data_IF_148183617456
#
_entry.id   IF_148183617456
#
_cell.length_a   1.000
_cell.length_b   1.000
_cell.length_c   1.000
_cell.angle_alpha   90.00
_cell.angle_beta   90.00
_cell.angle_gamma   90.00
#
_symmetry.space_group_name_H-M   'P 1'
#
loop_
_entity.id
_entity.type
_entity.pdbx_description
1 polymer ?
#
# COMPACT_ATOMS: atom_id res chain seq x y z
N UNK A 1 -15.60 8.44 1.46
CA UNK A 1 -14.88 8.33 0.38
C UNK A 1 -13.49 8.78 0.73
N UNK A 2 -12.77 7.83 0.51
CA UNK A 2 -11.65 7.70 0.15
C UNK A 2 -10.33 8.96 -1.06
N UNK A 3 -11.31 9.36 -1.69
CA UNK A 3 -10.35 10.62 -2.29
C UNK A 3 -10.58 11.93 -1.98
N UNK A 4 -11.45 11.75 -0.70
CA UNK A 4 -11.28 13.25 0.28
C UNK A 4 -10.73 13.16 1.44
N UNK A 5 -9.45 12.45 1.97
CA UNK A 5 -8.39 12.35 2.59
C UNK A 5 -7.49 13.37 2.42
N UNK A 6 -6.79 13.55 3.37
CA UNK A 6 -5.66 14.68 3.35
C UNK A 6 -4.91 14.44 1.85
N UNK A 7 -3.83 13.20 1.47
CA UNK A 7 -3.68 12.67 1.13
C UNK A 7 -4.15 12.24 -0.27
N UNK A 8 -5.41 12.59 -0.38
CA UNK A 8 -6.29 12.29 -1.69
C UNK A 8 -6.32 11.01 -1.39
N UNK A 9 -6.32 9.83 -1.16
CA UNK A 9 -6.38 8.09 -1.08
C UNK A 9 -6.16 7.56 0.26
N UNK A 10 -6.98 6.51 0.12
CA UNK A 10 -7.03 5.52 1.01
C UNK A 10 -5.61 4.74 1.77
N UNK A 11 -4.36 5.73 1.17
CA UNK A 11 -3.39 5.16 1.45
C UNK A 11 -2.45 5.77 3.09
N UNK A 12 -3.41 7.19 3.29
CA UNK A 12 -3.08 8.04 4.34
C UNK A 12 -3.42 7.28 5.43
N UNK A 13 -4.49 6.02 5.60
CA UNK A 13 -4.77 5.24 6.73
C UNK A 13 -3.50 4.25 6.82
N UNK A 14 -3.18 3.51 5.45
CA UNK A 14 -1.80 3.18 5.76
C UNK A 14 -0.57 3.41 6.14
N UNK A 15 -0.45 4.76 5.67
CA UNK A 15 0.89 5.58 5.94
C UNK A 15 0.71 5.69 7.30
N UNK A 16 -0.42 6.45 8.25
CA UNK A 16 -0.63 6.61 9.60
C UNK A 16 -0.33 5.07 10.69
N UNK A 17 -1.18 4.21 10.02
CA UNK A 17 -0.86 3.29 10.55
C UNK A 17 0.57 2.59 10.86
N UNK A 18 1.24 2.59 9.28
CA UNK A 18 2.91 2.00 10.20
C UNK A 18 3.47 2.98 10.29
N UNK A 19 3.41 4.20 10.47
CA UNK A 19 4.35 5.09 11.30
C UNK A 19 3.82 4.54 12.87
N UNK A 20 2.51 5.06 13.26
CA UNK A 20 1.77 4.46 14.38
C UNK A 20 2.88 3.01 15.03
N UNK A 21 2.90 2.03 14.40
CA UNK A 21 3.20 0.98 14.59
C UNK A 21 4.45 0.86 15.15
N UNK A 22 5.24 1.56 14.21
CA UNK A 22 6.89 2.03 13.98
C UNK A 22 7.38 2.60 15.04
N UNK A 23 6.36 3.84 15.65
CA UNK A 23 6.50 4.52 16.89
C UNK A 23 6.45 3.89 18.20
N UNK A 24 5.18 2.68 17.64
CA UNK A 24 5.07 2.07 19.47
C UNK A 24 5.90 1.09 19.64
N UNK A 25 6.70 0.24 18.11
CA UNK A 25 8.21 -0.54 18.41
C UNK A 25 9.19 -0.14 18.58
N UNK A 26 9.28 1.23 19.18
CA UNK A 26 10.32 2.30 19.03
C UNK A 26 11.69 1.94 17.67
N UNK A 27 10.67 1.73 16.47
CA UNK A 27 11.89 1.82 15.41
C UNK A 27 11.72 2.60 14.92
N UNK A 28 10.87 3.74 15.12
CA UNK A 28 11.12 5.29 14.92
C UNK A 28 10.89 6.60 15.76
N UNK A 29 12.18 6.89 15.96
CA UNK A 29 12.44 8.08 17.17
C UNK A 29 11.85 9.37 16.33
N UNK A 30 12.80 10.28 16.97
CA UNK A 30 12.29 11.84 16.63
C UNK A 30 13.38 12.20 15.97
N UNK A 31 13.35 13.15 14.42
CA UNK A 31 14.22 13.03 13.65
C UNK A 31 14.61 11.90 12.65
N UNK A 32 14.10 10.34 12.82
CA UNK A 32 14.16 9.25 11.94
C UNK A 32 13.92 9.83 10.79
N UNK A 33 14.05 8.80 9.72
CA UNK A 33 13.92 9.62 8.04
C UNK A 33 13.12 7.81 7.41
N UNK A 34 11.85 8.54 7.69
CA UNK A 34 10.79 7.08 6.35
C UNK A 34 11.19 7.13 5.35
N UNK A 35 11.62 5.76 4.95
CA UNK A 35 12.06 5.58 3.29
C UNK A 35 10.52 3.88 2.48
N UNK A 36 10.46 4.89 1.60
CA UNK A 36 9.50 3.74 0.69
C UNK A 36 9.74 3.86 -0.21
N UNK A 37 9.53 2.67 -1.15
CA UNK A 37 9.83 2.49 -2.73
C UNK A 37 8.28 2.35 -3.08
N UNK A 38 8.05 3.56 -3.87
CA UNK A 38 6.32 3.32 -4.37
C UNK A 38 6.38 4.36 -5.34
N UNK A 39 5.38 3.80 -6.24
CA UNK A 39 5.43 4.49 -7.73
C UNK A 39 3.82 5.32 -7.61
N UNK A 40 3.15 5.03 -6.21
CA UNK A 40 2.33 5.89 -6.13
C UNK A 40 1.35 6.50 -4.61
N UNK A 41 0.53 6.72 -4.57
CA UNK A 41 -0.20 7.20 -3.12
C UNK A 41 0.42 6.79 -1.81
N UNK A 42 1.22 5.67 -1.64
CA UNK A 42 1.38 5.45 -0.55
C UNK A 42 2.47 5.99 0.18
N UNK A 43 3.09 6.85 -1.14
CA UNK A 43 4.34 7.57 -0.80
C UNK A 43 3.76 8.83 -0.32
N UNK A 44 2.99 9.32 -1.39
CA UNK A 44 2.06 10.93 -1.10
C UNK A 44 1.49 10.85 0.70
N UNK A 45 0.78 9.35 0.94
CA UNK A 45 0.33 9.44 2.61
C UNK A 45 1.72 9.09 3.69
N UNK A 46 2.82 8.64 3.53
CA UNK A 46 3.55 8.32 4.32
C UNK A 46 4.58 9.72 4.07
N UNK A 47 4.82 10.71 3.31
CA UNK A 47 5.36 12.13 3.09
C UNK A 47 4.70 13.00 4.17
N UNK A 48 3.00 12.70 4.20
CA UNK A 48 2.33 13.46 4.63
C UNK A 48 2.37 13.22 5.95
N UNK A 49 2.28 12.32 6.49
CA UNK A 49 2.10 11.89 8.18
C UNK A 49 3.62 12.13 8.62
N UNK A 50 4.39 11.81 7.72
CA UNK A 50 6.02 12.27 8.01
C UNK A 50 5.94 13.40 8.29
N UNK A 51 5.24 14.77 7.37
CA UNK A 51 5.40 15.98 7.73
C UNK A 51 5.29 16.23 8.86
N UNK A 52 3.50 15.67 9.18
CA UNK A 52 3.06 16.06 10.57
C UNK A 52 3.62 15.44 11.76
N UNK A 53 4.38 14.93 11.27
CA UNK A 53 4.72 13.82 13.24
C UNK A 53 6.10 14.46 13.15
N UNK A 54 6.87 15.08 12.28
CA UNK A 54 8.06 15.70 12.09
C UNK A 54 9.38 14.89 12.07
N UNK A 55 9.20 14.07 11.39
CA UNK A 55 9.97 12.73 10.39
C UNK A 55 10.08 13.57 9.27
N UNK A 56 11.76 12.63 8.66
CA UNK A 56 11.90 12.88 7.32
C UNK A 56 11.76 11.71 6.34
N UNK A 57 11.35 12.37 5.19
CA UNK A 57 10.79 11.21 4.03
C UNK A 57 11.77 11.02 2.87
N UNK A 58 12.32 10.10 2.62
CA UNK A 58 12.78 9.20 1.23
C UNK A 58 11.94 8.55 0.63
N UNK A 59 11.64 9.27 -0.60
CA UNK A 59 10.52 8.06 -1.77
C UNK A 59 11.54 7.88 -2.64
N UNK A 60 11.34 6.56 -2.91
CA UNK A 60 12.37 5.93 -4.37
C UNK A 60 11.23 5.66 -5.12
N UNK A 61 11.09 6.45 -6.54
CA UNK A 61 10.33 6.19 -7.46
C UNK A 61 10.48 5.88 -8.96
N UNK A 62 9.82 5.25 -9.96
CA UNK A 62 10.35 5.59 -11.08
C UNK A 62 10.51 6.70 -12.05
N UNK A 63 11.41 6.21 -12.86
CA UNK A 63 11.87 7.40 -13.49
C UNK A 63 10.46 8.15 -14.66
N UNK A 64 9.80 7.11 -14.58
CA UNK A 64 9.03 7.25 -15.83
C UNK A 64 7.57 7.81 -15.06
N UNK A 65 7.51 7.97 -14.28
CA UNK A 65 6.65 8.62 -13.12
C UNK A 65 5.98 10.47 -13.20
N UNK A 66 4.62 10.37 -13.56
CA UNK A 66 3.66 11.49 -13.62
C UNK A 66 4.85 12.64 -12.60
N UNK A 67 5.34 13.80 -13.41
CA UNK A 67 5.72 14.94 -12.77
C UNK A 67 4.80 15.73 -11.24
N UNK A 68 3.83 15.78 -11.96
CA UNK A 68 3.19 16.06 -10.58
C UNK A 68 3.11 15.49 -9.33
N UNK A 69 3.08 14.08 -9.72
CA UNK A 69 3.44 13.13 -8.15
C UNK A 69 5.03 13.63 -7.73
N UNK A 70 5.60 13.85 -8.61
CA UNK A 70 7.07 14.37 -7.70
C UNK A 70 7.35 15.53 -7.42
N UNK A 71 6.73 16.50 -8.01
CA UNK A 71 6.15 17.99 -7.27
C UNK A 71 5.48 18.05 -6.01
N UNK A 72 4.21 16.89 -5.76
CA UNK A 72 3.61 16.87 -4.74
C UNK A 72 4.31 16.44 -3.71
N UNK A 73 5.03 15.30 -3.99
CA UNK A 73 5.99 14.83 -2.84
C UNK A 73 6.98 15.63 -2.33
N UNK A 74 7.63 16.61 -3.57
CA UNK A 74 8.70 17.62 -3.06
C UNK A 74 7.93 18.76 -2.21
N UNK A 75 6.61 19.12 -2.72
CA UNK A 75 6.24 20.20 -2.09
C UNK A 75 5.92 19.21 -0.07
N UNK A 76 5.18 18.08 0.00
CA UNK A 76 5.06 18.27 1.71
C UNK A 76 6.66 17.31 2.09
N UNK A 77 8.08 18.01 1.17
CA UNK A 77 9.26 17.89 1.96
C UNK A 77 9.85 16.49 1.94
N UNK A 78 9.09 15.77 1.00
CA UNK A 78 10.23 14.25 0.92
C UNK A 78 11.46 14.54 -0.16
N UNK A 79 12.65 13.82 0.36
CA UNK A 79 13.09 13.78 -0.81
C UNK A 79 13.15 12.72 -1.57
N UNK A 80 12.78 12.88 -3.08
CA UNK A 80 12.30 12.05 -4.10
C UNK A 80 13.82 11.62 -5.20
N UNK A 81 14.32 10.34 -4.97
CA UNK A 81 14.81 9.45 -5.36
C UNK A 81 14.23 8.55 -6.73
N UNK A 82 14.56 8.64 -8.16
CA UNK A 82 14.58 8.32 -9.41
C UNK A 82 15.51 7.29 -9.21
N UNK A 83 14.64 5.92 -9.58
CA UNK A 83 15.03 4.48 -10.16
C UNK A 83 14.66 4.36 -11.36
N UNK A 84 15.19 3.30 -12.27
CA UNK A 84 15.35 2.98 -13.83
C UNK A 84 13.94 2.23 -13.66
N UNK A 85 13.16 2.32 -14.43
CA UNK A 85 11.97 1.76 -14.92
C UNK A 85 11.98 0.19 -15.95
N UNK A 86 12.67 0.25 -16.51
CA UNK A 86 13.68 -0.47 -17.45
C UNK A 86 14.35 -1.60 -17.00
N UNK A 87 14.32 -1.63 -15.71
CA UNK A 87 14.87 -2.72 -15.55
C UNK A 87 14.16 -4.20 -14.36
N UNK A 88 14.81 -5.31 -14.50
CA UNK A 88 13.87 -6.43 -13.73
C UNK A 88 14.16 -6.31 -11.88
N UNK A 89 13.48 -7.45 -10.65
CA UNK A 89 13.42 -7.15 -9.35
C UNK A 89 14.41 -7.28 -9.39
N UNK A 90 15.59 -8.32 -9.93
CA UNK A 90 16.68 -8.75 -9.63
C UNK A 90 17.80 -7.54 -9.60
N UNK A 91 17.65 -6.63 -10.25
CA UNK A 91 18.97 -5.60 -11.00
C UNK A 91 19.04 -4.81 -9.42
N UNK A 92 19.82 -4.35 -9.19
CA UNK A 92 20.36 -3.65 -8.12
C UNK A 92 19.69 -2.35 -8.32
N UNK A 93 19.13 -1.60 -9.27
CA UNK A 93 18.73 -0.50 -9.83
C UNK A 93 17.31 -0.93 -9.79
N UNK A 94 16.54 -2.03 -9.37
CA UNK A 94 15.53 -1.90 -9.09
C UNK A 94 15.01 -1.02 -7.87
N UNK A 95 13.58 -0.49 -8.13
CA UNK A 95 13.55 0.37 -7.41
C UNK A 95 12.79 0.08 -5.95
N UNK A 96 12.80 -1.18 -5.33
CA UNK A 96 12.72 -1.63 -4.01
C UNK A 96 14.13 -1.83 -3.86
N UNK A 97 15.19 -2.09 -4.71
CA UNK A 97 16.60 -2.63 -4.41
C UNK A 97 17.06 -0.72 -3.73
N UNK A 98 16.87 -0.49 -4.90
CA UNK A 98 17.44 1.19 -4.51
C UNK A 98 17.20 1.88 -3.11
N UNK A 99 15.25 1.18 -2.57
CA UNK A 99 15.22 1.91 -1.58
C UNK A 99 15.70 1.43 -0.15
N UNK A 100 15.79 -0.02 -0.78
CA UNK A 100 16.43 -0.69 0.85
C UNK A 100 18.02 0.06 1.14
N UNK A 101 18.78 0.45 -0.39
CA UNK A 101 20.13 0.29 -0.02
C UNK A 101 20.04 2.00 0.48
N UNK A 102 19.44 2.63 0.23
CA UNK A 102 18.70 4.51 0.50
C UNK A 102 18.73 4.33 2.07
N UNK A 103 17.88 2.88 2.61
CA UNK A 103 17.66 2.85 4.15
C UNK A 103 18.84 2.35 4.84
N UNK A 104 19.36 1.49 4.47
CA UNK A 104 20.65 0.95 4.94
C UNK A 104 21.76 2.06 4.87
N UNK A 105 22.32 3.07 4.36
CA UNK A 105 23.00 4.33 4.15
C UNK A 105 22.41 5.46 4.86
N UNK A 106 20.85 5.54 5.56
CA UNK A 106 20.41 6.72 6.16
C UNK A 106 20.07 6.46 7.59
N UNK A 107 21.21 6.70 8.16
CA UNK A 107 21.15 7.09 9.68
C UNK A 107 20.10 7.08 10.43
N UNK A 108 19.11 5.73 11.39
CA UNK A 108 18.12 6.57 11.89
C UNK A 108 16.89 6.45 10.78
N UNK A 109 16.65 5.52 9.59
CA UNK A 109 15.96 5.21 8.91
C UNK A 109 15.10 3.89 9.36
N UNK A 110 13.87 4.05 8.76
CA UNK A 110 12.47 3.24 9.03
C UNK A 110 12.44 3.15 7.50
N UNK A 111 11.98 1.57 6.59
CA UNK A 111 11.48 1.32 5.52
C UNK A 111 10.38 1.19 6.03
N UNK A 112 9.50 1.47 5.37
CA UNK A 112 7.40 1.01 5.77
C UNK A 112 7.84 0.19 4.92
N UNK A 113 7.79 -0.48 3.72
CA UNK A 113 7.76 -1.50 2.98
C UNK A 113 6.38 -2.42 2.74
N UNK A 114 5.38 -1.14 2.36
CA UNK A 114 3.94 -1.38 2.10
C UNK A 114 3.71 -3.09 1.66
N UNK A 115 4.37 -3.39 0.71
CA UNK A 115 4.32 -5.14 0.43
C UNK A 115 4.32 -5.96 1.45
N UNK A 116 5.43 -5.97 2.30
CA UNK A 116 5.24 -6.74 3.34
C UNK A 116 4.68 -6.61 4.67
N UNK A 117 4.99 -5.35 5.15
CA UNK A 117 4.35 -4.73 6.13
C UNK A 117 2.73 -5.17 6.60
N UNK A 118 2.60 -5.58 8.10
CA UNK A 118 1.32 -6.21 7.93
C UNK A 118 0.60 -5.30 8.76
N UNK A 119 0.94 -3.74 9.25
CA UNK A 119 0.52 -2.38 9.16
C UNK A 119 -0.46 -2.19 7.57
N UNK A 120 -0.21 -2.50 6.66
CA UNK A 120 -1.08 -2.08 5.66
C UNK A 120 -2.53 -3.14 5.47
N UNK A 121 -2.63 -4.35 5.58
CA UNK A 121 -3.99 -4.91 5.67
C UNK A 121 -4.64 -4.79 7.57
N UNK A 122 -3.43 -4.71 8.45
CA UNK A 122 -4.27 -4.01 9.64
C UNK A 122 -4.97 -2.37 9.92
N UNK A 123 -4.21 -1.46 8.87
CA UNK A 123 -4.96 -0.60 8.75
C UNK A 123 -6.41 -0.14 8.44
N UNK A 124 -6.87 -1.60 7.39
CA UNK A 124 -7.93 -1.35 7.23
C UNK A 124 -9.52 -2.30 7.99
N UNK A 125 -8.43 -3.50 8.57
CA UNK A 125 -9.29 -4.44 9.64
C UNK A 125 -9.61 -3.45 10.69
N UNK A 126 -8.48 -2.61 11.09
CA UNK A 126 -9.45 -2.48 12.84
C UNK A 126 -9.74 -0.54 12.08
N UNK A 127 -9.39 0.21 11.07
CA UNK A 127 -10.34 1.58 10.95
C UNK A 127 -11.29 1.30 9.65
N UNK A 128 -10.81 1.29 8.29
CA UNK A 128 -11.60 0.63 7.65
C UNK A 128 -12.88 0.15 7.65
N UNK A 129 -12.73 -1.19 7.94
CA UNK A 129 -13.86 -2.21 8.41
C UNK A 129 -15.08 -2.14 9.45
N UNK A 130 -14.69 -1.22 10.22
CA UNK A 130 -15.43 -0.54 11.55
C UNK A 130 -15.92 0.12 10.99
N UNK A 131 -15.85 1.91 10.18
CA UNK A 131 -16.24 2.45 9.93
C UNK A 131 -17.30 2.05 8.77
N UNK A 132 -16.67 1.28 7.82
CA UNK A 132 -17.83 0.64 6.13
C UNK A 132 -19.17 0.08 7.08
N UNK A 133 -18.82 -0.79 8.20
CA UNK A 133 -20.27 -1.17 8.87
C UNK A 133 -21.10 -0.37 9.93
N UNK A 134 -20.35 0.18 10.61
CA UNK A 134 -20.94 1.68 11.11
C UNK A 134 -21.74 2.61 10.01
N UNK A 135 -21.03 2.54 9.14
CA UNK A 135 -21.94 3.88 8.14
C UNK A 135 -23.02 3.20 7.53
N UNK A 136 -23.03 2.02 7.15
CA UNK A 136 -23.79 1.33 6.75
C UNK A 136 -24.77 0.44 7.66
N UNK A 137 -24.99 0.90 8.40
CA UNK A 137 -26.21 0.52 9.67
C UNK A 137 -25.97 -0.94 10.06
N UNK A 138 -24.94 -1.08 9.84
CA UNK A 138 -24.49 -2.92 10.26
C UNK A 138 -24.80 -3.66 8.94
N UNK A 139 -25.50 -3.48 7.77
CA UNK A 139 -25.68 -3.83 6.68
C UNK A 139 -24.85 -3.71 5.73
N UNK A 140 -24.49 -5.02 5.41
CA UNK A 140 -23.37 -5.01 4.08
C UNK A 140 -23.45 -5.91 3.36
N UNK A 141 -24.16 -6.23 2.42
CA UNK A 141 -24.16 -7.15 1.41
C UNK A 141 -22.88 -7.78 0.94
N UNK A 142 -22.07 -6.85 0.17
CA UNK A 142 -20.49 -6.73 -0.42
C UNK A 142 -19.81 -5.70 -0.05
N UNK A 143 -19.01 -6.40 -0.01
CA UNK A 143 -17.80 -5.43 -0.56
C UNK A 143 -16.73 -5.41 -1.52
N UNK A 144 -16.65 -4.52 -2.86
CA UNK A 144 -16.06 -4.65 -3.83
C UNK A 144 -14.37 -3.65 -3.64
N UNK A 145 -13.39 -5.08 -4.37
CA UNK A 145 -11.71 -4.36 -4.23
C UNK A 145 -11.81 -4.42 -5.14
N UNK A 146 -10.49 -3.57 -5.87
CA UNK A 146 -9.60 -3.79 -6.67
C UNK A 146 -8.07 -4.31 -5.91
N UNK A 147 -7.18 -4.77 -6.08
CA UNK A 147 -6.00 -4.98 -5.52
C UNK A 147 -4.60 -4.46 -5.96
N UNK A 148 -4.13 -3.78 -5.25
CA UNK A 148 -2.65 -3.53 -5.28
C UNK A 148 -1.87 -4.47 -4.95
N UNK A 149 -1.58 -3.89 -3.52
CA UNK A 149 -0.47 -4.40 -2.36
C UNK A 149 -1.29 -5.44 -1.76
N UNK A 150 -2.62 -5.89 -1.74
CA UNK A 150 -3.22 -6.52 -1.81
C UNK A 150 -3.94 -6.23 0.37
N UNK A 151 -3.42 -5.29 0.46
CA UNK A 151 -3.99 -4.47 2.31
C UNK A 151 -5.30 -4.33 2.67
N UNK A 152 -6.00 -3.75 1.18
CA UNK A 152 -7.31 -3.24 1.64
C UNK A 152 -7.95 -4.50 1.66
N UNK A 153 -8.19 -5.07 0.64
CA UNK A 153 -8.72 -6.88 0.85
C UNK A 153 -8.70 -7.26 1.58
N UNK A 154 -7.35 -8.06 1.89
CA UNK A 154 -7.20 -8.88 3.06
C UNK A 154 -7.69 -8.34 4.51
N UNK A 155 -7.47 -6.86 4.66
CA UNK A 155 -7.85 -6.17 6.45
C UNK A 155 -9.52 -6.41 6.20
N UNK A 156 -9.74 -5.74 5.10
CA UNK A 156 -11.53 -5.81 4.92
C UNK A 156 -12.03 -6.95 4.85
N UNK A 157 -11.57 -7.95 4.54
CA UNK A 157 -11.80 -9.34 4.61
C UNK A 157 -11.50 -10.30 5.83
N UNK A 158 -10.41 -10.02 6.44
CA UNK A 158 -10.22 -10.36 7.84
C UNK A 158 -11.67 -9.54 8.76
N UNK A 159 -11.73 -8.62 8.77
CA UNK A 159 -12.92 -7.67 9.52
C UNK A 159 -14.21 -8.32 9.20
N UNK A 160 -14.36 -8.30 7.67
CA UNK A 160 -15.75 -8.64 7.81
C UNK A 160 -16.12 -9.98 7.82
N UNK A 161 -15.10 -11.17 7.77
CA UNK A 161 -15.23 -12.69 8.73
C UNK A 161 -15.71 -12.47 9.85
N UNK A 162 -15.10 -11.70 10.70
CA UNK A 162 -15.47 -12.19 12.14
C UNK A 162 -16.52 -10.96 12.44
N UNK A 163 -16.92 -10.06 11.99
CA UNK A 163 -17.62 -9.11 12.71
C UNK A 163 -19.06 -9.28 11.53
N UNK A 164 -19.42 -9.58 10.32
CA UNK A 164 -20.24 -9.84 9.46
C UNK A 164 -20.07 -10.67 8.61
N UNK A 165 -20.13 -12.22 8.42
CA UNK A 165 -19.69 -13.23 7.76
C UNK A 165 -20.96 -13.77 7.09
N UNK A 166 -21.82 -12.44 6.97
CA UNK A 166 -22.66 -12.94 5.66
C UNK A 166 -22.37 -11.46 4.52
N UNK A 167 -21.11 -11.03 5.10
CA UNK A 167 -20.46 -9.94 3.92
C UNK A 167 -20.11 -10.71 2.89
N UNK A 168 -20.53 -10.26 1.76
CA UNK A 168 -19.71 -11.21 0.55
C UNK A 168 -18.26 -10.19 0.13
N UNK A 169 -17.05 -10.90 0.61
CA UNK A 169 -15.73 -9.85 -0.54
C UNK A 169 -15.43 -10.66 -2.11
N UNK A 170 -15.97 -9.25 -2.73
CA UNK A 170 -15.56 -9.18 -4.00
C UNK A 170 -14.05 -8.66 -5.05
N UNK A 171 -13.35 -9.32 -5.44
CA UNK A 171 -12.02 -8.72 -6.12
C UNK A 171 -12.80 -8.34 -7.89
N UNK A 172 -12.51 -7.12 -8.05
CA UNK A 172 -12.78 -6.88 -8.95
C UNK A 172 -11.11 -6.88 -9.84
N UNK A 173 -11.02 -7.73 -10.43
CA UNK A 173 -9.47 -8.11 -11.20
C UNK A 173 -9.42 -7.90 -12.63
N UNK A 174 -8.39 -7.36 -13.23
CA UNK A 174 -8.66 -6.30 -13.85
C UNK A 174 -7.93 -7.66 -15.37
N UNK A 175 -8.73 -7.64 -16.06
CA UNK A 175 -8.27 -8.71 -17.50
C UNK A 175 -6.84 -8.83 -17.87
N UNK A 176 -5.90 -10.27 -17.57
CA UNK A 176 -4.73 -10.36 -17.59
C UNK A 176 -3.84 -10.34 -16.12
N UNK A 177 -4.18 -9.74 -15.00
CA UNK A 177 -4.05 -10.23 -13.95
C UNK A 177 -3.78 -11.39 -13.86
N UNK A 178 -3.28 -11.88 -12.94
CA UNK A 178 -2.64 -13.30 -12.47
C UNK A 178 -3.53 -13.33 -10.54
N UNK A 179 -3.66 -12.56 -10.11
CA UNK A 179 -4.40 -12.17 -8.63
C UNK A 179 -5.67 -13.39 -8.80
N UNK A 180 -6.41 -13.15 -9.54
CA UNK A 180 -7.42 -14.66 -9.73
C UNK A 180 -7.03 -15.77 -9.47
N UNK A 181 -6.38 -15.98 -10.07
CA UNK A 181 -5.46 -17.50 -10.72
C UNK A 181 -5.08 -17.63 -8.95
N UNK A 182 -4.10 -16.86 -8.51
CA UNK A 182 -3.16 -16.73 -7.33
C UNK A 182 -4.98 -17.58 -6.36
N UNK A 183 -6.18 -16.79 -6.40
CA UNK A 183 -7.11 -16.76 -5.36
C UNK A 183 -7.60 -18.09 -5.58
N UNK A 184 -7.96 -18.53 -6.83
CA UNK A 184 -8.48 -19.76 -6.94
C UNK A 184 -7.62 -20.83 -6.79
N UNK A 185 -6.13 -20.71 -6.42
CA UNK A 185 -5.36 -21.65 -6.05
C UNK A 185 -4.64 -22.13 -7.49
N UNK A 186 -5.21 -21.82 -8.64
CA UNK A 186 -4.63 -22.26 -10.09
C UNK A 186 -3.04 -22.15 -10.68
N UNK A 187 -2.88 -23.11 -11.48
CA UNK A 187 -0.95 -22.66 -11.98
C UNK A 187 -1.01 -21.47 -12.46
N UNK A 188 -0.51 -20.56 -11.68
CA UNK A 188 -0.16 -18.93 -12.09
C UNK A 188 0.47 -18.66 -13.53
N UNK A 189 -0.20 -18.26 -14.58
CA UNK A 189 0.03 -17.93 -15.78
C UNK A 189 1.34 -16.23 -15.68
N UNK A 190 2.28 -16.30 -16.54
CA UNK A 190 2.66 -15.08 -17.13
C UNK A 190 1.94 -14.32 -16.74
N UNK A 191 2.23 -13.50 -16.03
CA UNK A 191 1.25 -11.88 -15.93
C UNK A 191 1.58 -11.39 -17.81
N UNK A 192 0.14 -10.72 -18.22
CA UNK A 192 0.41 -10.05 -18.94
C UNK A 192 0.25 -8.77 -18.55
N UNK A 193 1.98 -7.72 -18.52
CA UNK A 193 2.00 -6.57 -17.92
C UNK A 193 1.79 -5.12 -19.08
N UNK A 194 0.78 -5.55 -19.85
CA UNK A 194 -0.31 -4.30 -20.32
C UNK A 194 -1.29 -3.87 -20.11
N UNK A 195 -1.41 -4.22 -19.01
CA UNK A 195 -2.90 -3.22 -18.17
C UNK A 195 -2.45 -2.10 -18.17
N UNK A 196 -3.17 -0.88 -18.11
CA UNK A 196 -3.43 0.31 -18.16
C UNK A 196 -3.62 1.25 -16.32
N UNK A 197 -3.98 -0.17 -15.57
CA UNK A 197 -4.03 0.20 -14.48
C UNK A 197 -3.38 0.28 -13.18
N UNK A 198 -3.35 2.04 -12.98
CA UNK A 198 -2.45 2.38 -11.53
C UNK A 198 -2.45 1.40 -10.55
N UNK A 199 -1.21 1.36 -9.85
CA UNK A 199 -1.21 0.59 -8.39
C UNK A 199 -1.79 -1.10 -8.71
N UNK A 200 -2.07 -1.80 -9.81
CA UNK A 200 -2.10 -3.25 -9.64
C UNK A 200 -0.79 -3.79 -10.07
N UNK A 201 -0.65 -4.42 -8.99
CA UNK A 201 0.91 -5.31 -8.93
C UNK A 201 0.81 -6.19 -8.06
N UNK A 202 1.95 -7.15 -8.22
CA UNK A 202 2.02 -8.03 -7.32
C UNK A 202 2.27 -8.09 -6.04
N UNK A 203 1.47 -8.87 -5.23
CA UNK A 203 1.57 -8.92 -3.88
C UNK A 203 1.06 -10.41 -3.00
N UNK A 204 2.00 -10.89 -1.87
CA UNK A 204 1.94 -12.04 -1.34
C UNK A 204 0.40 -12.06 -0.83
N UNK A 205 -0.74 -12.41 -1.44
CA UNK A 205 -1.90 -12.12 -0.56
C UNK A 205 -2.51 -13.42 0.35
N UNK A 206 -2.68 -13.30 1.25
CA UNK A 206 -2.97 -14.05 2.35
C UNK A 206 -4.57 -13.48 2.10
N UNK A 207 -5.43 -14.44 1.54
CA UNK A 207 -6.82 -13.75 1.15
C UNK A 207 -7.53 -14.77 2.04
N UNK A 208 -8.76 -13.85 2.89
CA UNK A 208 -10.06 -14.92 3.27
C UNK A 208 -10.86 -16.16 2.71
N UNK A 209 -11.02 -16.91 3.02
CA UNK A 209 -11.36 -18.22 2.56
C UNK A 209 -12.66 -18.21 2.03
N UNK A 210 -13.34 -16.65 1.63
CA UNK A 210 -14.37 -16.72 0.94
C UNK A 210 -14.05 -15.62 0.02
N UNK A 211 -13.44 -15.69 -0.95
CA UNK A 211 -13.40 -14.48 -2.39
C UNK A 211 -14.57 -14.68 -2.86
N UNK A 212 -15.30 -14.13 -3.76
CA UNK A 212 -15.83 -13.93 -5.54
C UNK A 212 -14.73 -13.52 -5.87
N UNK A 213 -14.43 -13.86 -7.50
CA UNK A 213 -13.83 -12.94 -7.98
C UNK A 213 -14.50 -12.94 -9.82
#
# INVERSE_FOLDING_TARGET
MESLNPGSSIKDRVALRIIEDAEAQGKLKKGSTVVEATAGNTGLGLALIALLKGYKSKVVILDKMNHNKILHLKSLGAEVILARSDVGPDSPEHYVNVAKEVANNTPDSFMANQFTNMSNPQAHEYSTGPEILDQMSNDVDAVVCGVGTGGTISGLGKFFSEHSPKTEMVLADPKGSIVKDAVENKPLKKADYSWLVEAVSYTHLTLPTRLRV
#
